data_IF_921261379735
#
_entry.id   IF_921261379735
#
_cell.length_a   1.000
_cell.length_b   1.000
_cell.length_c   1.000
_cell.angle_alpha   90.00
_cell.angle_beta   90.00
_cell.angle_gamma   90.00
#
_symmetry.space_group_name_H-M   'P 1'
#
loop_
_entity.id
_entity.type
_entity.pdbx_description
1 polymer ?
#
# COMPACT_ATOMS: atom_id res chain seq x y z
N UNK A 1 -6.73 -10.85 -0.76
CA UNK A 1 -6.68 -9.35 -0.55
C UNK A 1 -5.89 -9.29 0.75
N UNK A 2 -4.51 -8.16 -0.09
CA UNK A 2 -3.60 -7.74 0.91
C UNK A 2 -4.07 -6.57 1.27
N UNK A 3 -3.87 -6.28 2.38
CA UNK A 3 -3.99 -4.55 3.10
C UNK A 3 -2.88 -4.18 3.45
N UNK A 4 -1.79 -3.50 3.03
CA UNK A 4 -0.54 -2.45 3.47
C UNK A 4 -1.13 -1.47 4.18
N UNK A 5 -0.16 -1.24 5.60
CA UNK A 5 0.09 -0.33 6.32
C UNK A 5 -1.57 -0.88 6.73
N UNK A 6 -2.39 -1.96 7.16
CA UNK A 6 -3.68 -1.97 7.59
C UNK A 6 -4.04 -1.47 9.06
N UNK A 7 -2.67 -0.57 9.66
CA UNK A 7 -2.99 -0.58 11.09
C UNK A 7 -3.76 -1.57 11.83
N UNK A 8 -5.04 -0.84 12.50
CA UNK A 8 -5.81 -1.71 13.40
C UNK A 8 -6.68 -2.52 12.16
N UNK A 9 -6.60 -2.40 11.04
CA UNK A 9 -7.38 -3.33 10.28
C UNK A 9 -8.81 -3.05 9.63
N UNK A 10 -9.46 -1.63 10.03
CA UNK A 10 -10.66 -1.34 9.71
C UNK A 10 -11.06 -1.78 8.39
N UNK A 11 -10.35 -1.58 7.50
CA UNK A 11 -10.40 -1.81 5.88
C UNK A 11 -10.50 -3.30 5.86
N UNK A 12 -9.75 -3.81 6.34
CA UNK A 12 -10.21 -5.60 6.05
C UNK A 12 -11.18 -6.18 6.86
N UNK A 13 -11.62 -5.66 8.31
CA UNK A 13 -12.54 -5.71 8.89
C UNK A 13 -14.22 -5.72 8.07
N UNK A 14 -13.78 -4.30 7.40
CA UNK A 14 -15.36 -4.33 6.67
C UNK A 14 -15.19 -5.00 5.05
N UNK A 15 -14.12 -5.40 4.31
CA UNK A 15 -13.80 -6.32 3.27
C UNK A 15 -14.33 -7.40 3.57
N UNK A 16 -14.00 -8.35 4.83
CA UNK A 16 -14.38 -9.62 5.70
C UNK A 16 -16.21 -9.58 5.04
N UNK A 17 -16.47 -8.35 5.54
CA UNK A 17 -18.39 -8.33 5.79
C UNK A 17 -19.07 -8.39 4.30
N UNK A 18 -18.34 -7.47 3.43
CA UNK A 18 -18.69 -7.10 2.46
C UNK A 18 -18.99 -8.01 0.95
N UNK A 19 -17.18 -8.40 0.99
CA UNK A 19 -17.06 -9.23 -0.36
C UNK A 19 -17.34 -10.78 -0.32
N UNK A 20 -17.80 -11.38 -1.48
CA UNK A 20 -18.29 -12.47 -0.95
C UNK A 20 -17.27 -13.74 -0.99
N UNK A 21 -17.32 -14.01 -0.08
CA UNK A 21 -16.60 -15.42 0.97
C UNK A 21 -15.85 -16.58 0.25
N UNK A 22 -16.89 -16.73 -1.23
CA UNK A 22 -17.21 -18.21 -1.92
C UNK A 22 -15.55 -17.82 -3.05
N UNK A 23 -15.66 -16.45 -2.90
CA UNK A 23 -14.48 -15.51 -4.14
C UNK A 23 -13.38 -15.50 -3.24
N UNK A 24 -13.27 -15.20 -2.21
CA UNK A 24 -12.10 -14.88 -1.31
C UNK A 24 -11.75 -15.47 -0.54
N UNK A 25 -10.38 -16.18 -0.61
CA UNK A 25 -9.90 -17.25 0.23
C UNK A 25 -9.29 -16.18 1.28
N UNK A 26 -8.60 -15.43 1.60
CA UNK A 26 -8.07 -14.78 2.83
C UNK A 26 -8.17 -13.52 2.89
N UNK A 27 -8.15 -12.48 3.30
CA UNK A 27 -7.42 -11.58 3.85
C UNK A 27 -6.67 -11.08 4.75
N UNK A 28 -5.30 -10.22 4.03
CA UNK A 28 -4.06 -10.14 5.23
C UNK A 28 -3.69 -9.28 5.16
N UNK A 29 -3.49 -8.93 6.63
CA UNK A 29 -3.36 -7.26 6.91
C UNK A 29 -1.69 -7.21 7.20
N UNK A 30 -1.28 -6.21 6.78
CA UNK A 30 0.24 -6.15 7.03
C UNK A 30 0.81 -4.97 7.29
N UNK A 31 1.60 -4.86 8.58
CA UNK A 31 1.94 -3.52 9.48
C UNK A 31 3.14 -4.08 10.21
N UNK A 32 3.76 -3.12 10.19
CA UNK A 32 4.90 -3.14 11.08
C UNK A 32 4.34 -3.01 12.43
N UNK A 33 3.93 -2.66 13.03
CA UNK A 33 3.28 -3.17 14.44
C UNK A 33 2.50 -4.06 14.17
N UNK A 34 2.20 -5.14 13.92
CA UNK A 34 1.50 -6.75 13.79
C UNK A 34 2.45 -7.39 15.09
N UNK A 35 2.49 -7.95 15.59
CA UNK A 35 3.46 -9.26 16.61
C UNK A 35 3.55 -10.18 15.50
N UNK A 36 5.29 -10.74 15.47
CA UNK A 36 5.33 -11.71 14.77
C UNK A 36 4.35 -13.18 15.50
N UNK A 37 4.62 -13.97 14.85
CA UNK A 37 2.83 -15.16 14.93
C UNK A 37 4.39 -15.96 16.26
N UNK A 38 3.10 -16.49 17.39
CA UNK A 38 4.12 -16.91 17.97
C UNK A 38 5.12 -16.54 19.35
N UNK A 39 5.17 -14.87 18.70
CA UNK A 39 5.81 -13.96 19.76
C UNK A 39 4.93 -13.38 20.33
N UNK A 40 5.13 -13.03 21.89
CA UNK A 40 4.38 -12.16 23.11
C UNK A 40 4.18 -10.76 22.16
N UNK A 41 3.18 -10.23 22.14
CA UNK A 41 3.41 -8.96 21.71
C UNK A 41 4.21 -7.94 22.84
N UNK A 42 4.35 -6.86 22.54
CA UNK A 42 5.03 -5.29 22.98
C UNK A 42 4.21 -4.48 23.02
N UNK A 43 4.15 -3.77 24.49
CA UNK A 43 3.43 -2.87 24.50
C UNK A 43 3.25 -1.75 23.55
N UNK A 44 3.62 -1.51 22.49
CA UNK A 44 3.75 -0.46 20.93
C UNK A 44 3.76 -1.54 19.71
N UNK A 45 2.78 -2.35 20.02
CA UNK A 45 2.04 -3.84 18.64
C UNK A 45 0.59 -3.75 18.56
N UNK A 46 -0.07 -3.63 17.60
CA UNK A 46 -0.88 -3.67 17.97
C UNK A 46 -1.50 -5.14 18.29
N UNK A 47 -2.41 -5.04 19.16
CA UNK A 47 -3.54 -6.10 19.79
C UNK A 47 -3.59 -7.16 18.22
N UNK A 48 -4.33 -8.02 18.55
CA UNK A 48 -4.57 -8.96 17.21
C UNK A 48 -6.15 -9.52 17.49
N UNK A 49 -6.42 -9.64 18.64
CA UNK A 49 -7.61 -10.35 19.42
C UNK A 49 -8.88 -10.43 18.29
N UNK A 50 -9.23 -8.82 18.46
CA UNK A 50 -10.16 -8.58 17.86
C UNK A 50 -9.98 -8.55 15.90
N UNK A 51 -8.72 -9.47 15.26
CA UNK A 51 -8.67 -9.89 14.24
C UNK A 51 -8.63 -11.38 13.95
N UNK A 52 -8.09 -11.98 15.23
CA UNK A 52 -8.40 -13.45 15.70
C UNK A 52 -9.88 -14.03 15.85
N UNK A 53 -11.05 -13.64 15.61
CA UNK A 53 -12.41 -13.86 15.72
C UNK A 53 -12.76 -14.77 14.64
N UNK A 54 -13.19 -15.69 15.19
CA UNK A 54 -13.35 -16.83 14.24
C UNK A 54 -14.60 -16.35 13.99
N UNK A 55 -15.63 -15.73 13.94
CA UNK A 55 -16.62 -14.73 13.12
C UNK A 55 -16.76 -14.64 11.96
N UNK A 56 -15.36 -13.92 12.06
CA UNK A 56 -15.21 -13.07 10.18
C UNK A 56 -15.74 -14.24 9.35
N UNK A 57 -16.64 -13.73 7.98
CA UNK A 57 -17.19 -14.21 7.01
C UNK A 57 -15.91 -14.84 6.13
N UNK A 58 -14.60 -13.49 5.83
CA UNK A 58 -13.47 -14.27 5.54
C UNK A 58 -12.46 -13.98 6.42
N UNK A 59 -11.94 -15.12 6.59
CA UNK A 59 -10.31 -15.09 7.19
C UNK A 59 -9.94 -14.22 7.22
N UNK A 60 -9.03 -13.22 8.47
CA UNK A 60 -8.32 -12.44 8.59
C UNK A 60 -7.03 -12.92 8.99
N UNK A 61 -6.13 -12.65 8.82
CA UNK A 61 -4.48 -13.20 9.17
C UNK A 61 -3.58 -11.56 9.36
N UNK A 62 -2.76 -11.38 10.00
CA UNK A 62 -1.60 -10.43 10.20
C UNK A 62 -0.52 -11.16 9.64
N UNK A 63 0.61 -9.77 9.24
CA UNK A 63 2.03 -10.25 8.43
C UNK A 63 2.66 -9.13 9.05
N UNK A 64 3.77 -9.15 9.69
CA UNK A 64 4.42 -8.31 10.16
C UNK A 64 5.65 -7.75 8.86
N UNK A 65 5.57 -6.76 8.30
CA UNK A 65 6.10 -6.27 7.25
C UNK A 65 7.12 -4.63 7.14
N UNK A 66 7.89 -4.74 6.95
CA UNK A 66 8.53 -3.01 6.80
C UNK A 66 8.46 -3.00 5.90
N UNK A 67 7.70 -2.26 4.79
CA UNK A 67 7.64 -1.75 3.47
C UNK A 67 8.91 -0.95 3.13
N UNK A 68 9.80 -0.68 3.52
CA UNK A 68 10.73 0.51 3.34
C UNK A 68 11.59 -0.70 2.90
N UNK A 69 12.06 -1.79 3.61
CA UNK A 69 13.19 -2.86 3.68
C UNK A 69 12.89 -3.42 2.27
N UNK A 70 13.60 -3.64 1.20
CA UNK A 70 13.45 -4.53 -0.14
C UNK A 70 13.74 -5.91 0.01
N UNK A 71 13.78 -6.35 1.35
CA UNK A 71 13.92 -7.89 2.01
C UNK A 71 12.79 -7.95 2.30
N UNK A 72 12.17 -7.11 2.96
CA UNK A 72 10.93 -7.57 3.79
C UNK A 72 9.80 -7.70 2.78
N UNK A 73 9.53 -6.62 1.26
CA UNK A 73 8.79 -6.77 0.14
C UNK A 73 8.68 -7.85 -0.12
N UNK A 74 10.34 -8.68 -0.98
CA UNK A 74 9.81 -9.77 -1.48
C UNK A 74 9.67 -10.86 -0.92
N UNK A 75 10.35 -10.90 0.50
CA UNK A 75 9.68 -11.45 1.48
C UNK A 75 8.17 -11.90 1.14
N UNK A 76 7.50 -11.02 1.48
CA UNK A 76 6.09 -10.54 1.52
C UNK A 76 4.94 -11.49 0.54
N UNK A 77 6.09 -10.61 -0.77
CA UNK A 77 5.32 -11.51 -2.04
C UNK A 77 5.56 -12.64 -2.52
N UNK A 78 7.06 -13.39 -1.63
CA UNK A 78 7.26 -14.78 -1.95
C UNK A 78 5.81 -16.11 -0.78
N UNK A 79 5.70 -15.06 0.02
CA UNK A 79 5.15 -15.79 0.93
C UNK A 79 3.35 -15.47 0.48
N UNK A 80 2.83 -14.68 -0.19
CA UNK A 80 1.37 -14.50 -0.90
C UNK A 80 1.36 -15.04 -1.80
N UNK A 81 2.25 -14.93 -2.94
CA UNK A 81 2.05 -15.50 -4.34
C UNK A 81 2.22 -16.94 -4.74
N UNK A 82 3.09 -17.16 -3.08
CA UNK A 82 3.09 -19.04 -3.36
C UNK A 82 1.75 -20.15 -3.76
N UNK A 83 0.91 -19.33 -2.79
CA UNK A 83 -0.23 -19.81 -2.68
C UNK A 83 -0.76 -20.15 -4.29
N UNK A 84 -0.31 -19.41 -5.05
CA UNK A 84 -1.16 -19.93 -6.76
C UNK A 84 -2.35 -19.08 -7.15
N UNK A 85 -3.12 -18.17 -6.34
CA UNK A 85 -4.34 -17.65 -6.47
C UNK A 85 -4.49 -16.12 -6.60
N UNK A 86 -5.04 -15.73 -7.30
CA UNK A 86 -5.07 -14.51 -7.79
C UNK A 86 -4.70 -13.26 -6.35
N UNK A 87 -4.21 -12.49 -6.49
CA UNK A 87 -3.65 -11.31 -5.59
C UNK A 87 -3.97 -10.11 -5.90
N UNK A 88 -4.19 -9.48 -4.57
CA UNK A 88 -4.65 -8.09 -5.13
C UNK A 88 -3.95 -7.00 -3.75
N UNK A 89 -3.44 -6.20 -4.20
CA UNK A 89 -3.06 -5.32 -3.66
C UNK A 89 -3.71 -3.94 -3.35
N UNK A 90 -4.27 -4.04 -2.18
CA UNK A 90 -5.32 -2.35 -1.15
C UNK A 90 -4.08 -1.74 -0.20
N UNK A 91 -3.91 -0.61 -0.14
CA UNK A 91 -3.50 0.29 1.25
C UNK A 91 -4.10 1.57 1.37
N UNK A 92 -4.39 1.86 2.20
CA UNK A 92 -5.14 3.13 2.85
C UNK A 92 -3.77 4.10 3.52
N UNK A 93 -3.27 3.66 4.62
CA UNK A 93 -2.67 4.48 5.38
C UNK A 93 -1.26 4.26 5.00
N UNK A 94 -1.02 3.92 3.92
CA UNK A 94 0.27 4.54 3.39
C UNK A 94 0.73 5.67 3.00
N UNK A 95 1.36 6.01 4.46
CA UNK A 95 2.11 7.62 5.16
C UNK A 95 3.35 7.98 4.21
N UNK A 96 3.47 8.65 3.73
CA UNK A 96 4.55 9.87 3.52
C UNK A 96 4.80 8.23 1.52
N UNK A 97 6.16 8.14 2.17
CA UNK A 97 6.60 7.81 0.49
C UNK A 97 6.37 6.13 0.54
N UNK A 98 5.26 5.50 1.72
CA UNK A 98 4.99 4.05 1.34
C UNK A 98 3.88 3.44 0.58
N UNK A 99 3.49 4.64 -0.64
CA UNK A 99 2.65 4.47 -1.05
C UNK A 99 3.80 3.93 -2.50
N UNK A 100 5.17 4.61 -2.62
CA UNK A 100 5.86 4.24 -3.82
C UNK A 100 5.95 3.35 -3.49
N UNK A 101 6.44 2.46 -2.15
CA UNK A 101 7.20 1.04 -1.67
C UNK A 101 5.62 -0.17 -2.45
N UNK A 102 4.73 0.38 -2.16
CA UNK A 102 3.33 -0.06 -2.73
C UNK A 102 3.48 -0.48 -4.17
N UNK A 103 3.40 0.05 -4.71
CA UNK A 103 3.70 0.76 -6.15
C UNK A 103 4.82 -0.22 -6.49
N UNK A 104 6.36 -0.18 -5.95
CA UNK A 104 7.15 -0.83 -6.58
C UNK A 104 7.06 -2.48 -6.06
N UNK A 105 6.65 -2.80 -5.01
CA UNK A 105 6.24 -4.25 -4.80
C UNK A 105 5.24 -4.54 -6.14
N UNK A 106 4.20 -3.85 -6.32
CA UNK A 106 3.06 -4.51 -7.46
C UNK A 106 3.72 -5.03 -8.81
N UNK A 107 4.63 -3.33 -9.22
CA UNK A 107 5.60 -3.98 -10.36
C UNK A 107 6.45 -4.69 -10.67
N UNK A 108 6.79 -4.94 -9.43
CA UNK A 108 8.00 -6.27 -9.41
C UNK A 108 7.43 -7.84 -9.24
N UNK A 109 6.54 -7.50 -9.32
CA UNK A 109 5.69 -8.98 -8.72
C UNK A 109 4.63 -9.06 -10.10
N UNK A 110 4.52 -9.44 -10.65
CA UNK A 110 3.33 -10.13 -11.67
C UNK A 110 2.03 -10.85 -11.34
N UNK A 111 2.30 -11.63 -10.20
CA UNK A 111 1.35 -12.52 -9.68
C UNK A 111 0.22 -11.54 -9.13
N UNK A 112 0.12 -9.96 -8.41
CA UNK A 112 -0.85 -8.92 -8.26
C UNK A 112 -1.31 -8.68 -9.84
N UNK A 113 -2.67 -8.98 -9.59
CA UNK A 113 -3.68 -8.49 -10.74
C UNK A 113 -4.47 -7.31 -10.32
N UNK A 114 -4.64 -6.57 -9.60
CA UNK A 114 -4.99 -5.39 -8.99
C UNK A 114 -3.94 -5.09 -7.33
N UNK A 115 -4.06 -3.25 -7.60
CA UNK A 115 -3.87 -2.15 -7.13
C UNK A 115 -5.23 -1.23 -6.54
N UNK A 116 -5.00 -0.92 -5.36
CA UNK A 116 -5.64 0.36 -5.14
C UNK A 116 -5.57 1.30 -4.00
N UNK A 117 -4.91 2.02 -4.15
CA UNK A 117 -4.37 2.80 -2.78
C UNK A 117 -4.68 4.20 -2.73
N UNK A 118 -5.50 4.49 -1.34
CA UNK A 118 -5.80 6.04 -1.61
C UNK A 118 -4.55 6.46 0.30
N UNK A 119 -3.50 6.42 -0.30
CA UNK A 119 -2.46 7.20 0.23
C UNK A 119 -2.98 8.57 1.19
N UNK A 120 -2.84 8.31 2.85
CA UNK A 120 -3.43 9.40 3.45
C UNK A 120 -2.73 10.97 4.08
N UNK A 121 -1.22 10.63 3.52
CA UNK A 121 0.04 11.67 4.03
C UNK A 121 0.94 12.13 2.96
N UNK A 122 0.98 13.60 2.75
CA UNK A 122 2.18 13.81 1.72
C UNK A 122 3.71 12.89 2.56
N UNK A 123 4.54 12.92 1.16
CA UNK A 123 6.12 12.81 1.66
C UNK A 123 6.56 14.52 2.85
N UNK A 124 7.27 14.05 3.50
CA UNK A 124 7.83 14.92 4.83
C UNK A 124 9.00 15.98 3.74
N UNK A 125 8.50 17.38 4.38
CA UNK A 125 9.47 18.47 3.22
C UNK A 125 10.99 18.15 3.44
N UNK A 126 11.63 17.10 4.57
CA UNK A 126 12.62 17.05 4.32
C UNK A 126 13.43 16.39 3.20
N UNK A 127 12.10 16.04 2.06
CA UNK A 127 13.08 15.19 1.30
C UNK A 127 13.44 16.04 0.61
N UNK A 128 12.35 17.48 0.02
CA UNK A 128 12.45 18.78 -1.16
C UNK A 128 13.89 19.03 -0.75
N UNK A 129 14.20 19.48 0.67
CA UNK A 129 15.11 20.34 0.95
C UNK A 129 15.98 19.76 1.06
N UNK A 130 16.87 18.32 0.82
CA UNK A 130 17.77 17.91 0.67
C UNK A 130 18.37 17.27 -1.04
N UNK A 131 16.91 17.95 -2.10
CA UNK A 131 16.91 17.69 -3.47
C UNK A 131 16.42 16.26 -3.96
N UNK A 132 15.98 15.27 -2.85
CA UNK A 132 15.56 14.07 -3.33
C UNK A 132 14.67 14.05 -5.03
N UNK A 133 14.43 12.83 -5.29
CA UNK A 133 14.07 12.77 -6.57
C UNK A 133 13.45 11.72 -6.32
N UNK A 134 11.74 11.34 -6.29
CA UNK A 134 10.84 10.24 -6.12
C UNK A 134 10.69 9.80 -7.43
N UNK A 135 10.69 7.99 -8.03
CA UNK A 135 10.40 7.40 -8.55
C UNK A 135 10.05 5.52 -8.02
N UNK A 136 9.20 5.30 -9.05
CA UNK A 136 9.72 3.74 -8.86
C UNK A 136 10.24 3.04 -9.93
N UNK A 137 10.25 1.87 -10.28
CA UNK A 137 11.00 0.99 -11.09
C UNK A 137 10.83 1.22 -12.56
N UNK A 138 9.80 2.47 -12.51
CA UNK A 138 9.45 2.93 -14.15
C UNK A 138 10.22 4.14 -14.14
N UNK A 139 10.33 4.40 -15.15
CA UNK A 139 10.74 6.00 -15.90
C UNK A 139 10.40 7.18 -15.67
N UNK A 140 9.00 7.42 -14.92
CA UNK A 140 8.80 8.22 -14.39
C UNK A 140 9.09 8.64 -13.26
N UNK A 141 9.87 9.83 -12.69
CA UNK A 141 10.41 10.46 -12.07
C UNK A 141 10.24 11.90 -11.33
N UNK A 142 10.02 12.65 -10.66
CA UNK A 142 9.73 13.75 -10.26
C UNK A 142 10.56 14.61 -9.06
N UNK A 143 10.97 15.67 -8.77
CA UNK A 143 11.25 16.21 -7.45
C UNK A 143 10.26 16.04 -6.63
N UNK A 144 10.70 15.70 -5.28
CA UNK A 144 10.13 15.67 -4.32
C UNK A 144 9.14 16.73 -3.85
N UNK A 145 9.81 18.36 -4.31
CA UNK A 145 9.49 19.70 -4.19
C UNK A 145 7.74 19.59 -4.63
N UNK A 146 8.04 18.61 -5.66
CA UNK A 146 6.37 19.08 -7.03
C UNK A 146 5.22 18.32 -5.49
N UNK A 147 5.63 17.85 -4.50
CA UNK A 147 4.33 16.99 -3.97
C UNK A 147 4.48 17.19 -2.37
N UNK A 148 5.71 17.78 -1.70
CA UNK A 148 5.81 17.66 0.20
C UNK A 148 5.35 19.18 0.47
N UNK A 149 4.60 19.55 1.23
CA UNK A 149 4.57 20.29 2.10
C UNK A 149 5.09 21.10 3.61
N UNK A 150 5.11 22.27 4.03
CA UNK A 150 5.56 22.44 5.63
C UNK A 150 4.61 22.15 6.08
N UNK A 151 4.03 21.56 7.25
CA UNK A 151 3.07 21.39 7.85
C UNK A 151 2.62 20.08 8.88
N UNK A 152 2.26 20.35 9.91
CA UNK A 152 2.04 19.01 10.86
C UNK A 152 0.86 19.27 11.38
N UNK A 153 -0.13 17.63 11.76
CA UNK A 153 -1.27 17.61 12.23
C UNK A 153 -0.24 17.89 13.62
N UNK A 154 -1.02 18.72 14.71
CA UNK A 154 -0.95 18.66 16.06
C UNK A 154 -2.19 18.95 17.02
N UNK A 155 -2.04 17.82 17.62
CA UNK A 155 -3.60 18.32 18.66
C UNK A 155 -4.75 18.52 17.54
N UNK A 156 -5.34 17.81 16.83
CA UNK A 156 -6.37 18.05 16.17
C UNK A 156 -6.42 19.44 14.75
N UNK A 157 -5.15 19.87 14.66
CA UNK A 157 -5.15 20.94 13.59
C UNK A 157 -4.44 20.51 12.94
N UNK A 158 -4.01 21.36 11.41
CA UNK A 158 -3.13 21.24 10.96
C UNK A 158 -2.59 22.90 11.50
N UNK A 159 -1.07 22.72 11.36
CA UNK A 159 -0.14 24.07 11.67
C UNK A 159 0.88 23.69 10.77
N UNK A 160 1.06 25.11 9.90
CA UNK A 160 1.44 24.98 8.63
C UNK A 160 0.86 25.39 7.13
N UNK A 161 1.19 24.64 5.93
CA UNK A 161 0.12 24.72 5.02
C UNK A 161 -1.30 24.61 5.54
N UNK A 162 -1.85 25.61 4.17
CA UNK A 162 -3.50 25.69 4.46
C UNK A 162 -3.75 24.41 3.57
N UNK A 163 -5.34 24.10 3.74
CA UNK A 163 -5.93 23.09 2.96
C UNK A 163 -6.07 23.40 1.82
N UNK A 164 -5.96 24.51 1.20
CA UNK A 164 -6.09 24.38 -0.37
C UNK A 164 -4.87 24.29 -1.19
N UNK A 165 -3.68 24.40 -0.39
CA UNK A 165 -2.33 23.95 -0.35
C UNK A 165 -2.13 22.35 -0.53
N UNK A 166 -2.37 21.87 0.47
CA UNK A 166 -2.46 20.52 0.84
C UNK A 166 -3.10 19.76 -0.30
N UNK A 167 -4.43 19.77 -0.75
CA UNK A 167 -4.89 19.44 -1.71
C UNK A 167 -4.66 19.72 -3.31
N UNK A 168 -3.79 20.74 -3.46
CA UNK A 168 -2.90 20.27 -4.40
C UNK A 168 -1.93 19.63 -4.62
N UNK A 169 -1.48 20.02 -3.81
CA UNK A 169 -0.12 18.80 -3.56
C UNK A 169 -0.77 17.13 -3.26
N UNK A 170 -1.56 16.74 -2.66
CA UNK A 170 -2.14 15.89 -2.45
C UNK A 170 -2.71 15.09 -4.15
N UNK A 171 -3.27 16.10 -5.12
CA UNK A 171 -3.48 15.46 -6.17
C UNK A 171 -2.20 15.76 -7.02
N UNK A 172 -1.50 16.52 -7.27
CA UNK A 172 0.00 16.11 -7.84
C UNK A 172 0.56 14.88 -6.89
N UNK A 173 0.82 14.08 -5.81
CA UNK A 173 0.87 13.18 -5.31
C UNK A 173 0.07 11.92 -5.70
N UNK A 174 -1.40 11.70 -6.22
CA UNK A 174 -2.15 11.04 -6.75
C UNK A 174 -1.00 10.69 -8.07
N UNK A 175 -1.76 11.83 -8.90
CA UNK A 175 -1.37 11.80 -10.30
C UNK A 175 0.32 11.45 -10.31
N UNK A 176 1.01 11.59 -9.81
CA UNK A 176 2.41 10.72 -10.23
C UNK A 176 2.23 9.29 -9.70
N UNK A 177 1.69 9.10 -8.81
CA UNK A 177 1.53 7.64 -8.76
C UNK A 177 1.14 7.27 -9.37
N UNK A 178 0.03 7.32 -9.74
CA UNK A 178 -0.44 6.90 -11.12
C UNK A 178 0.10 6.45 -12.33
N UNK A 179 1.06 7.30 -12.56
CA UNK A 179 2.29 7.67 -13.76
C UNK A 179 3.53 6.32 -13.27
N UNK A 180 3.47 5.84 -12.11
CA UNK A 180 4.38 5.28 -11.46
C UNK A 180 3.79 3.70 -11.56
N UNK A 181 2.30 3.18 -11.80
CA UNK A 181 2.03 2.19 -12.12
C UNK A 181 2.59 1.50 -13.76
N UNK A 182 3.06 0.49 -13.72
CA UNK A 182 3.00 -0.70 -15.09
C UNK A 182 1.69 -1.31 -14.92
N UNK A 183 0.88 -0.59 -15.97
CA UNK A 183 -0.06 -0.93 -16.69
C UNK A 183 0.51 -1.51 -18.00
N UNK A 184 0.51 -3.16 -17.71
CA UNK A 184 0.62 -3.78 -18.84
C UNK A 184 -0.48 -3.58 -20.26
N UNK A 185 0.06 -2.60 -20.75
CA UNK A 185 -0.73 -2.43 -22.12
C UNK A 185 -0.82 -3.68 -23.37
N UNK A 186 -2.24 -4.11 -23.09
CA UNK A 186 -2.74 -5.40 -23.74
C UNK A 186 -1.82 -4.92 -25.41
N UNK A 187 -0.75 -6.02 -25.53
CA UNK A 187 -0.30 -6.21 -26.71
C UNK A 187 -1.21 -7.00 -27.85
N UNK A 188 -2.32 -6.32 -28.04
CA UNK A 188 -3.46 -6.17 -28.71
C UNK A 188 -2.70 -7.45 -29.73
N UNK A 189 -3.97 -8.82 -30.11
CA UNK A 189 -3.59 -10.09 -30.82
C UNK A 189 -3.58 -9.45 -32.40
N UNK A 190 -2.62 -8.87 -32.80
CA UNK A 190 -2.07 -8.78 -34.13
C UNK A 190 -2.03 -10.22 -34.77
N UNK A 191 -3.34 -10.47 -34.89
CA UNK A 191 -3.69 -12.26 -35.72
C UNK A 191 -3.54 -11.83 -37.40
N UNK A 192 -2.31 -11.22 -37.71
CA UNK A 192 -2.67 -11.41 -39.11
C UNK A 192 -2.10 -12.57 -39.98
N UNK A 193 -2.71 -13.47 -39.93
CA UNK A 193 -2.69 -14.60 -40.58
C UNK A 193 -3.24 -14.88 -41.75
N UNK A 194 -2.43 -14.33 -43.06
CA UNK A 194 -2.77 -14.41 -44.67
C UNK A 194 -1.76 -15.38 -44.78
N UNK A 195 -1.82 -16.74 -44.96
CA UNK A 195 -1.07 -17.44 -46.26
C UNK A 195 -1.60 -18.63 -46.30
#
# INVERSE_FOLDING_TARGET
VIDMCSGFGYLSMFLSELLPKDKVARIVLVDLQWPRPNVPAHANQINADHINDPRWPIRLTTSRANLKVPSDRRGLAKAFLSHGAPSVLLGVHLCGTLSLRAIDLFNDCPGFCFLALKPCCLPDILFAKRGDVFGSTTTHVFPAASVTTAGKWKRGRMVGAGREELETKYNRWVGHLSLCVDCYADEGEGGEGES
#
